data_IF_246129487685
#
_entry.id   IF_246129487685
#
_cell.length_a   1.000
_cell.length_b   1.000
_cell.length_c   1.000
_cell.angle_alpha   90.00
_cell.angle_beta   90.00
_cell.angle_gamma   90.00
#
_symmetry.space_group_name_H-M   'P 1'
#
loop_
_entity.id
_entity.type
_entity.pdbx_description
1 polymer ?
#
# COMPACT_ATOMS: atom_id res chain seq x y z
N UNK A 1 58.12 9.33 25.07
CA UNK A 1 56.84 8.27 25.12
C UNK A 1 56.81 7.85 23.88
N UNK A 2 57.15 6.26 23.82
CA UNK A 2 56.74 5.45 22.33
C UNK A 2 54.92 5.66 22.58
N UNK A 3 54.33 5.71 21.17
CA UNK A 3 53.17 6.04 21.06
C UNK A 3 52.98 4.65 20.56
N UNK A 4 52.27 3.50 21.15
CA UNK A 4 51.94 2.09 20.58
C UNK A 4 50.88 2.38 19.18
N UNK A 5 51.17 2.35 17.54
CA UNK A 5 50.34 2.41 17.26
C UNK A 5 49.58 1.48 16.92
N UNK A 6 49.50 -0.02 17.14
CA UNK A 6 49.05 -0.86 17.53
C UNK A 6 47.66 -0.55 18.36
N UNK A 7 47.86 -0.12 19.22
CA UNK A 7 46.79 0.10 20.44
C UNK A 7 45.77 1.71 19.86
N UNK A 8 46.52 2.23 19.29
CA UNK A 8 45.89 3.41 18.53
C UNK A 8 44.77 2.87 17.34
N UNK A 9 45.76 1.93 16.26
CA UNK A 9 44.51 1.47 15.61
C UNK A 9 43.61 0.86 15.93
N UNK A 10 43.65 -0.38 16.60
CA UNK A 10 42.57 -1.18 17.89
C UNK A 10 41.13 -0.29 18.46
N UNK A 11 42.00 1.02 18.92
CA UNK A 11 40.96 1.44 19.18
C UNK A 11 39.90 2.46 18.31
N UNK A 12 40.90 2.68 17.03
CA UNK A 12 40.55 3.13 15.71
C UNK A 12 39.05 2.61 15.18
N UNK A 13 39.63 1.54 14.62
CA UNK A 13 39.12 0.48 14.58
C UNK A 13 37.42 0.09 15.11
N UNK A 14 37.97 0.00 16.49
CA UNK A 14 36.33 -0.10 17.86
C UNK A 14 35.44 1.28 17.37
N UNK A 15 36.13 2.28 17.24
CA UNK A 15 35.14 3.36 17.07
C UNK A 15 34.63 3.92 15.80
N UNK A 16 35.17 3.24 14.49
CA UNK A 16 34.49 2.94 13.49
C UNK A 16 33.87 1.87 13.92
N UNK A 17 33.39 1.01 14.07
CA UNK A 17 32.46 -0.52 13.81
C UNK A 17 31.49 0.76 14.95
N UNK A 18 31.57 1.01 16.16
CA UNK A 18 30.51 1.82 16.98
C UNK A 18 29.66 2.96 16.03
N UNK A 19 30.54 3.68 15.05
CA UNK A 19 29.98 4.96 14.57
C UNK A 19 29.33 4.37 13.15
N UNK A 20 29.61 2.90 12.55
CA UNK A 20 28.82 2.14 11.46
C UNK A 20 27.80 1.55 12.32
N UNK A 21 27.44 0.57 13.50
CA UNK A 21 26.64 0.19 13.97
C UNK A 21 24.89 1.31 14.87
N UNK A 22 25.76 2.41 14.73
CA UNK A 22 24.83 3.58 15.37
C UNK A 22 24.45 4.19 13.81
N UNK A 23 25.17 4.63 12.74
CA UNK A 23 24.53 5.22 11.53
C UNK A 23 23.83 4.19 10.69
N UNK A 24 24.18 3.09 11.28
CA UNK A 24 22.65 1.82 10.43
C UNK A 24 21.52 1.57 11.68
N UNK A 25 21.68 2.00 12.83
CA UNK A 25 20.77 2.24 13.67
C UNK A 25 19.88 3.14 13.34
N UNK A 26 19.82 4.39 13.48
CA UNK A 26 19.77 6.09 12.99
C UNK A 26 18.85 5.53 11.46
N UNK A 27 19.64 5.51 10.25
CA UNK A 27 19.24 4.94 9.37
C UNK A 27 17.77 3.99 9.28
N UNK A 28 18.10 2.56 9.73
CA UNK A 28 16.51 1.76 9.92
C UNK A 28 15.41 2.78 10.65
N UNK A 29 15.30 3.49 11.97
CA UNK A 29 14.59 3.99 12.24
C UNK A 29 14.14 5.04 11.64
N UNK A 30 15.15 5.50 10.40
CA UNK A 30 14.30 7.21 10.21
C UNK A 30 13.63 5.99 8.86
N UNK A 31 13.88 5.11 8.52
CA UNK A 31 13.44 4.07 6.95
C UNK A 31 11.92 3.96 7.60
N UNK A 32 11.22 4.27 7.14
CA UNK A 32 9.70 4.14 7.00
C UNK A 32 9.16 3.66 6.49
N UNK A 33 9.07 2.00 7.05
CA UNK A 33 8.20 1.09 5.70
C UNK A 33 7.27 1.00 4.96
N UNK A 34 7.46 1.21 3.88
CA UNK A 34 6.46 1.32 3.01
C UNK A 34 5.19 0.39 3.27
N UNK A 35 3.82 0.46 3.81
CA UNK A 35 3.09 0.00 4.02
C UNK A 35 1.87 -0.25 2.57
N UNK A 36 1.97 -1.62 1.75
CA UNK A 36 0.66 -1.67 0.93
C UNK A 36 -0.45 -2.36 1.11
N UNK A 37 -1.43 -1.34 1.33
CA UNK A 37 -2.91 -1.94 1.66
C UNK A 37 -3.87 -1.90 0.41
N UNK A 38 -4.95 -3.09 0.32
CA UNK A 38 -5.78 -3.33 -0.98
C UNK A 38 -7.00 -3.08 -0.23
N UNK A 39 -7.71 -2.48 -0.85
CA UNK A 39 -9.42 -2.51 -0.72
C UNK A 39 -10.38 -2.82 -2.06
N UNK A 40 -11.28 -3.56 -1.18
CA UNK A 40 -12.08 -3.97 -2.12
C UNK A 40 -13.43 -3.09 -2.62
N UNK A 41 -13.74 -3.00 -3.67
CA UNK A 41 -15.25 -2.36 -3.61
C UNK A 41 -15.98 -2.81 -4.64
N UNK A 42 -17.03 -3.23 -3.85
CA UNK A 42 -17.73 -4.62 -4.15
C UNK A 42 -18.72 -3.71 -5.52
N UNK A 43 -19.55 -2.79 -5.18
CA UNK A 43 -20.71 -2.35 -5.67
C UNK A 43 -20.20 -0.55 -5.92
N UNK A 44 -21.06 -0.03 -6.80
CA UNK A 44 -20.63 1.84 -6.90
C UNK A 44 -21.62 2.07 -5.61
N UNK A 45 -20.46 2.86 -4.93
CA UNK A 45 -20.92 4.08 -3.64
C UNK A 45 -20.42 3.02 -2.08
N UNK A 46 -20.47 1.79 -2.58
CA UNK A 46 -20.11 1.07 -1.38
C UNK A 46 -18.84 1.60 -1.06
N UNK A 47 -18.42 1.49 0.65
CA UNK A 47 -17.41 1.84 1.37
C UNK A 47 -16.28 0.54 1.42
N UNK A 48 -15.10 1.07 0.83
CA UNK A 48 -14.12 -0.02 0.60
C UNK A 48 -13.74 -0.58 2.27
N UNK A 49 -13.34 -1.95 1.27
CA UNK A 49 -13.67 -2.91 2.39
C UNK A 49 -11.86 -3.47 2.47
N UNK A 50 -11.69 -3.32 3.37
CA UNK A 50 -9.73 -3.80 3.47
C UNK A 50 -9.17 -5.27 3.38
N UNK A 51 -8.48 -5.37 2.48
CA UNK A 51 -8.27 -6.87 2.32
C UNK A 51 -7.04 -7.63 3.21
N UNK A 52 -7.42 -8.51 4.06
CA UNK A 52 -6.02 -8.62 5.04
C UNK A 52 -5.13 -9.80 4.72
N UNK A 53 -5.77 -10.72 3.37
CA UNK A 53 -4.87 -11.82 3.12
C UNK A 53 -4.05 -11.21 1.61
N UNK A 54 -2.76 -11.05 1.88
CA UNK A 54 -1.76 -10.92 0.63
C UNK A 54 -2.21 -11.57 -0.70
N UNK A 55 -2.79 -13.04 -0.28
CA UNK A 55 -3.00 -13.73 -1.69
C UNK A 55 -4.41 -13.35 -2.31
N UNK A 56 -5.15 -12.36 -1.43
CA UNK A 56 -6.43 -11.87 -2.18
C UNK A 56 -5.85 -10.12 -2.81
N UNK A 57 -4.89 -10.63 -3.28
CA UNK A 57 -4.89 -8.71 -4.30
C UNK A 57 -5.97 -8.54 -5.56
N UNK A 58 -5.77 -7.45 -5.89
CA UNK A 58 -6.76 -7.14 -7.14
C UNK A 58 -6.12 -8.35 -8.28
N UNK A 59 -7.54 -9.19 -8.64
CA UNK A 59 -7.44 -9.59 -9.68
C UNK A 59 -7.13 -9.22 -11.20
N UNK A 60 -6.27 -9.19 -12.36
CA UNK A 60 -5.86 -9.26 -13.72
C UNK A 60 -7.73 -8.58 -14.28
N UNK A 61 -8.52 -9.06 -14.02
CA UNK A 61 -9.56 -8.67 -14.02
C UNK A 61 -10.76 -7.21 -13.59
N UNK A 62 -10.02 -7.00 -12.41
CA UNK A 62 -10.01 -5.77 -11.58
C UNK A 62 -9.71 -4.64 -11.87
N UNK A 63 -10.73 -3.80 -12.23
CA UNK A 63 -10.25 -2.12 -12.20
C UNK A 63 -9.25 -1.78 -11.10
N UNK A 64 -8.04 -0.90 -11.11
CA UNK A 64 -7.55 -0.83 -9.93
C UNK A 64 -7.28 0.66 -9.84
N UNK A 65 -7.22 1.47 -8.96
CA UNK A 65 -6.71 2.87 -8.66
C UNK A 65 -5.83 2.80 -7.60
N UNK A 66 -4.64 3.42 -7.80
CA UNK A 66 -3.61 3.93 -6.69
C UNK A 66 -2.99 5.46 -5.99
N UNK A 67 -3.38 4.99 -4.79
CA UNK A 67 -3.28 6.07 -3.94
C UNK A 67 -1.91 6.13 -2.77
N UNK A 68 -1.23 7.28 -3.96
CA UNK A 68 -0.02 7.23 -3.35
C UNK A 68 0.19 8.24 -1.83
N UNK A 69 1.01 7.45 -0.91
CA UNK A 69 2.01 8.45 -0.06
C UNK A 69 0.38 9.05 1.30
N UNK A 70 -0.29 8.47 1.06
CA UNK A 70 -1.72 8.23 2.12
C UNK A 70 -0.92 8.53 3.65
N UNK A 71 -1.35 9.17 4.79
CA UNK A 71 -0.98 9.06 5.78
C UNK A 71 -2.19 9.14 6.78
N UNK A 72 -1.71 8.10 7.83
CA UNK A 72 -2.86 7.88 9.28
C UNK A 72 -2.67 9.13 10.00
N UNK A 73 -3.60 8.97 11.06
CA UNK A 73 -3.57 10.72 12.05
C UNK A 73 -2.24 10.23 12.47
N UNK A 74 -1.81 9.18 13.10
CA UNK A 74 -0.30 9.13 13.65
C UNK A 74 0.84 9.66 12.49
N UNK A 75 0.59 10.04 11.38
CA UNK A 75 1.59 9.93 10.32
C UNK A 75 2.36 8.71 9.88
N UNK A 76 1.52 7.54 9.60
CA UNK A 76 2.20 6.52 9.13
C UNK A 76 1.97 6.57 7.95
N UNK A 77 3.35 6.63 6.65
CA UNK A 77 2.95 6.29 5.48
C UNK A 77 2.23 5.00 5.26
N UNK A 78 1.58 4.94 4.08
CA UNK A 78 1.18 3.92 3.31
C UNK A 78 0.40 4.28 2.09
N UNK A 79 0.84 3.23 1.14
CA UNK A 79 -0.51 3.49 0.16
C UNK A 79 -1.69 2.60 0.02
N UNK A 80 -2.60 3.07 -0.55
CA UNK A 80 -3.80 2.00 -1.07
C UNK A 80 -3.92 1.95 -2.20
N UNK A 81 -4.33 0.70 -2.78
CA UNK A 81 -5.13 -0.09 -4.14
C UNK A 81 -6.19 0.30 -3.85
N UNK A 82 -6.98 0.88 -4.68
CA UNK A 82 -8.50 0.07 -4.36
C UNK A 82 -9.00 -0.57 -5.59
N UNK A 83 -9.27 -1.95 -5.48
CA UNK A 83 -9.46 -2.98 -6.46
C UNK A 83 -11.25 -3.35 -6.76
N UNK A 84 -11.54 -2.93 -7.84
CA UNK A 84 -13.17 -2.85 -8.04
C UNK A 84 -13.56 -3.51 -9.17
N UNK A 85 -14.20 -4.81 -7.70
CA UNK A 85 -14.45 -5.70 -8.68
C UNK A 85 -15.53 -5.86 -9.84
N UNK A 86 -15.48 -6.82 -10.67
CA UNK A 86 -16.02 -7.05 -12.25
C UNK A 86 -17.62 -7.84 -11.95
N UNK A 87 -18.64 -7.40 -11.76
CA UNK A 87 -19.84 -8.08 -12.25
C UNK A 87 -20.35 -8.76 -13.11
N UNK A 88 -20.82 -9.58 -13.52
CA UNK A 88 -21.52 -10.42 -14.60
C UNK A 88 -22.18 -10.30 -14.86
N UNK A 89 -22.80 -9.70 -16.03
CA UNK A 89 -24.52 -8.74 -16.43
C UNK A 89 -25.02 -10.14 -17.17
N UNK A 90 -25.93 -9.51 -17.29
CA UNK A 90 -27.43 -10.72 -18.11
C UNK A 90 -26.60 -10.84 -19.55
N UNK A 91 -25.54 -10.39 -20.19
CA UNK A 91 -25.01 -10.47 -21.86
C UNK A 91 -23.82 -11.62 -21.46
N UNK A 92 -23.37 -11.79 -20.05
CA UNK A 92 -22.68 -12.82 -19.93
C UNK A 92 -21.41 -12.06 -20.23
N UNK A 93 -21.22 -10.62 -19.71
CA UNK A 93 -19.54 -10.00 -19.83
C UNK A 93 -19.12 -9.62 -18.08
N UNK A 94 -18.31 -9.73 -18.23
CA UNK A 94 -17.65 -8.79 -17.05
C UNK A 94 -17.43 -7.59 -17.29
N UNK A 95 -17.89 -7.41 -16.71
CA UNK A 95 -18.09 -5.33 -16.31
C UNK A 95 -17.94 -4.63 -15.14
N UNK A 96 -17.08 -3.89 -15.32
CA UNK A 96 -17.04 -2.71 -13.50
C UNK A 96 -18.47 -2.01 -13.72
N UNK A 97 -18.76 -2.16 -12.33
CA UNK A 97 -20.32 -1.52 -12.23
C UNK A 97 -19.91 -0.08 -12.02
N UNK A 98 -20.69 0.68 -12.46
CA UNK A 98 -20.52 2.14 -12.20
C UNK A 98 -20.83 3.15 -12.07
N UNK A 99 -21.58 4.27 -10.93
CA UNK A 99 -22.46 5.57 -11.12
C UNK A 99 -22.47 6.10 -12.29
N UNK A 100 -23.35 5.90 -13.26
CA UNK A 100 -23.76 7.43 -13.84
C UNK A 100 -24.90 8.28 -13.31
N UNK A 101 -24.86 9.22 -13.35
CA UNK A 101 -25.57 10.75 -13.69
C UNK A 101 -26.94 9.92 -14.66
N UNK A 102 -27.59 8.71 -14.57
CA UNK A 102 -28.72 8.88 -15.45
C UNK A 102 -29.28 9.78 -15.32
N UNK A 103 -29.87 10.81 -15.72
CA UNK A 103 -31.42 11.36 -16.35
C UNK A 103 -31.87 10.58 -17.09
N UNK A 104 -32.74 9.57 -16.51
CA UNK A 104 -33.71 8.43 -16.68
C UNK A 104 -34.82 9.88 -17.06
N UNK A 105 -35.22 10.20 -18.19
CA UNK A 105 -36.22 10.54 -18.68
C UNK A 105 -37.27 10.06 -18.12
N UNK A 106 -38.41 10.82 -17.49
CA UNK A 106 -39.54 9.95 -17.25
C UNK A 106 -40.35 9.35 -18.28
N UNK A 107 -40.07 9.88 -19.64
CA UNK A 107 -40.30 8.97 -20.65
C UNK A 107 -39.66 7.44 -20.70
N UNK A 108 -38.50 7.28 -20.93
CA UNK A 108 -37.58 6.12 -20.68
C UNK A 108 -37.94 4.82 -20.01
N UNK A 109 -38.16 5.44 -18.49
CA UNK A 109 -39.11 4.85 -17.75
C UNK A 109 -40.56 4.17 -18.04
N UNK A 110 -41.06 4.84 -18.76
CA UNK A 110 -42.46 4.92 -19.27
C UNK A 110 -42.41 3.92 -20.12
N UNK A 111 -41.25 3.97 -21.38
CA UNK A 111 -41.09 3.14 -22.50
C UNK A 111 -40.65 1.67 -21.72
N UNK A 112 -39.60 1.31 -21.01
CA UNK A 112 -39.36 0.26 -20.03
C UNK A 112 -40.74 -0.34 -19.41
N UNK A 113 -41.61 0.07 -19.02
CA UNK A 113 -42.64 -0.36 -18.06
C UNK A 113 -43.47 -1.30 -19.17
N UNK A 114 -43.72 -0.08 -20.20
CA UNK A 114 -44.31 -0.46 -21.28
C UNK A 114 -43.45 -1.76 -22.10
N UNK A 115 -42.47 -1.81 -22.37
CA UNK A 115 -41.61 -2.87 -23.14
C UNK A 115 -41.71 -4.12 -21.75
N UNK A 116 -42.02 -4.06 -20.62
CA UNK A 116 -41.97 -5.37 -19.66
C UNK A 116 -43.08 -5.53 -18.69
N UNK A 117 -44.36 -5.23 -19.63
CA UNK A 117 -45.50 -5.84 -18.83
C UNK A 117 -45.83 -6.71 -18.50
N UNK A 118 -45.14 -7.76 -19.45
CA UNK A 118 -45.33 -9.06 -18.86
C UNK A 118 -44.37 -9.44 -17.36
N UNK A 119 -43.81 -8.73 -17.54
CA UNK A 119 -42.85 -8.80 -15.77
C UNK A 119 -43.70 -8.32 -14.49
N UNK A 120 -45.02 -8.10 -14.74
CA UNK A 120 -45.71 -7.36 -13.94
C UNK A 120 -45.75 -7.73 -12.66
N UNK A 121 -45.68 -7.72 -11.65
CA UNK A 121 -45.33 -8.27 -9.80
C UNK A 121 -43.91 -8.56 -9.74
N UNK A 122 -43.09 -8.65 -10.38
CA UNK A 122 -41.67 -8.64 -9.97
C UNK A 122 -41.40 -7.67 -9.30
N UNK A 123 -40.13 -7.70 -8.36
CA UNK A 123 -39.73 -6.56 -7.39
C UNK A 123 -38.85 -5.75 -7.97
N UNK A 124 -38.47 -6.21 -8.99
CA UNK A 124 -37.48 -5.09 -10.09
C UNK A 124 -38.50 -4.29 -10.90
N UNK A 125 -39.62 -4.97 -11.44
CA UNK A 125 -41.06 -4.14 -12.18
C UNK A 125 -41.59 -3.40 -11.27
N UNK A 126 -41.61 -3.88 -9.86
CA UNK A 126 -42.18 -2.56 -9.12
C UNK A 126 -41.40 -1.61 -8.60
N UNK A 127 -40.19 -1.68 -8.50
CA UNK A 127 -39.39 -0.71 -8.41
C UNK A 127 -39.05 0.07 -9.10
N UNK A 128 -39.12 -0.09 -10.53
CA UNK A 128 -39.24 1.07 -11.82
C UNK A 128 -40.72 1.55 -11.65
N UNK A 129 -41.36 1.06 -11.81
CA UNK A 129 -43.07 1.89 -11.33
C UNK A 129 -43.19 2.56 -10.71
N UNK A 130 -42.27 2.48 -9.32
CA UNK A 130 -42.78 3.22 -7.92
C UNK A 130 -41.56 4.32 -8.30
N UNK A 131 -40.51 4.16 -9.25
CA UNK A 131 -39.54 5.12 -9.32
C UNK A 131 -40.09 6.10 -10.38
N UNK A 132 -40.60 5.71 -11.78
CA UNK A 132 -41.64 6.22 -12.55
C UNK A 132 -42.62 7.02 -12.10
N UNK A 133 -43.38 6.73 -10.95
CA UNK A 133 -44.65 7.46 -10.32
C UNK A 133 -44.08 8.56 -9.42
N UNK A 134 -43.22 8.23 -9.22
CA UNK A 134 -41.99 9.54 -8.18
C UNK A 134 -41.67 10.62 -8.49
N UNK A 135 -41.17 10.06 -10.20
CA UNK A 135 -40.23 10.88 -10.73
C UNK A 135 -41.33 11.78 -11.79
N UNK A 136 -42.83 11.28 -12.07
CA UNK A 136 -44.10 12.18 -12.80
C UNK A 136 -44.58 12.94 -11.54
N UNK A 137 -44.46 12.61 -10.20
CA UNK A 137 -44.78 13.61 -9.18
C UNK A 137 -43.91 14.68 -9.08
N UNK A 138 -42.60 14.55 -9.14
CA UNK A 138 -41.23 15.50 -8.88
C UNK A 138 -41.03 16.30 -10.01
N UNK A 139 -41.19 15.89 -11.61
CA UNK A 139 -41.44 16.79 -12.24
C UNK A 139 -42.48 17.79 -12.56
N UNK A 140 -43.89 17.43 -12.07
CA UNK A 140 -44.52 18.67 -11.78
C UNK A 140 -44.15 19.62 -11.13
N UNK A 141 -43.19 19.85 -10.51
CA UNK A 141 -42.39 20.96 -9.09
C UNK A 141 -41.16 21.36 -9.45
N UNK A 142 -40.73 21.17 -10.83
CA UNK A 142 -39.27 21.07 -11.97
C UNK A 142 -38.04 21.97 -10.75
N UNK A 143 -37.68 20.44 -10.39
CA UNK A 143 -36.66 20.25 -9.84
C UNK A 143 -36.05 18.54 -10.06
N UNK A 144 -35.36 18.72 -11.09
CA UNK A 144 -34.46 16.93 -11.42
C UNK A 144 -33.61 16.82 -10.39
N UNK A 145 -34.40 15.53 -9.49
CA UNK A 145 -34.19 14.90 -8.50
C UNK A 145 -33.11 13.67 -9.08
N UNK A 146 -31.72 14.58 -9.08
CA UNK A 146 -30.50 13.65 -9.41
C UNK A 146 -30.20 12.16 -8.68
N UNK A 147 -31.10 11.00 -8.98
CA UNK A 147 -30.95 10.12 -8.19
C UNK A 147 -29.73 8.71 -8.80
N UNK A 148 -29.02 8.23 -8.34
CA UNK A 148 -28.13 7.96 -8.74
C UNK A 148 -28.91 6.64 -8.72
N UNK A 149 -28.40 5.72 -10.03
CA UNK A 149 -28.80 4.71 -10.21
C UNK A 149 -28.10 3.33 -10.41
N UNK A 150 -27.42 2.00 -10.69
CA UNK A 150 -26.94 1.58 -11.15
C UNK A 150 -26.68 1.72 -12.70
N UNK A 151 -26.42 2.42 -13.17
CA UNK A 151 -26.81 2.45 -14.51
C UNK A 151 -26.40 1.62 -16.28
N UNK A 152 -24.62 1.13 -15.86
CA UNK A 152 -24.41 0.14 -16.71
C UNK A 152 -23.24 -0.29 -16.40
N UNK A 153 -22.61 -1.69 -16.62
CA UNK A 153 -21.28 -1.87 -16.54
C UNK A 153 -20.44 -1.47 -17.42
N UNK A 154 -19.31 -1.21 -17.58
CA UNK A 154 -18.47 -0.58 -18.10
C UNK A 154 -16.92 -1.49 -18.52
N UNK A 155 -16.28 -1.68 -19.46
CA UNK A 155 -14.90 -2.03 -19.87
C UNK A 155 -13.91 -1.79 -18.77
N UNK A 156 -12.97 -2.54 -18.33
CA UNK A 156 -11.96 -1.78 -16.84
C UNK A 156 -11.08 -0.59 -17.76
N UNK A 157 -11.15 -0.70 -18.55
CA UNK A 157 -9.82 0.33 -19.50
C UNK A 157 -10.83 1.45 -19.84
N UNK A 158 -12.09 1.27 -19.95
CA UNK A 158 -13.14 2.28 -20.19
C UNK A 158 -12.76 3.53 -19.76
N UNK A 159 -12.55 4.95 -20.27
CA UNK A 159 -13.06 6.19 -19.67
C UNK A 159 -13.86 6.34 -18.73
N UNK A 160 -14.96 5.94 -18.79
CA UNK A 160 -15.87 5.66 -17.56
C UNK A 160 -15.54 5.41 -16.25
N UNK A 161 -15.27 3.87 -16.42
CA UNK A 161 -14.48 3.80 -15.36
C UNK A 161 -13.28 4.45 -14.40
N UNK A 162 -12.23 4.67 -15.26
CA UNK A 162 -11.20 5.59 -14.93
C UNK A 162 -11.84 6.67 -14.07
N UNK A 163 -12.88 7.55 -14.92
CA UNK A 163 -13.04 8.64 -14.27
C UNK A 163 -14.10 8.50 -13.20
N UNK A 164 -14.68 7.01 -12.74
CA UNK A 164 -15.61 6.56 -11.34
C UNK A 164 -14.19 5.87 -10.61
N UNK A 165 -13.13 5.76 -10.61
CA UNK A 165 -12.47 5.19 -10.01
C UNK A 165 -11.48 6.09 -9.12
N UNK A 166 -10.88 6.85 -9.59
CA UNK A 166 -10.54 8.68 -9.74
C UNK A 166 -11.28 8.95 -8.69
N UNK A 167 -12.90 9.11 -8.89
CA UNK A 167 -13.80 10.27 -8.35
C UNK A 167 -13.93 9.13 -6.63
N UNK A 168 -14.08 8.12 -6.52
CA UNK A 168 -13.79 7.17 -5.27
C UNK A 168 -12.94 7.28 -4.23
N UNK A 169 -11.59 7.09 -5.20
CA UNK A 169 -10.29 7.51 -4.81
C UNK A 169 -10.01 8.54 -4.43
N UNK A 170 -10.78 9.79 -4.91
CA UNK A 170 -10.96 11.27 -4.26
C UNK A 170 -11.81 11.36 -2.77
N UNK A 171 -12.79 10.75 -3.15
CA UNK A 171 -13.16 10.36 -1.56
C UNK A 171 -13.22 9.66 -0.46
N UNK A 172 -11.87 8.73 -1.14
CA UNK A 172 -11.42 7.84 0.34
C UNK A 172 -10.95 8.20 1.14
N UNK A 173 -11.73 7.78 2.33
CA UNK A 173 -11.08 7.93 3.36
C UNK A 173 -11.00 6.74 4.43
N UNK A 174 -9.97 6.71 5.19
CA UNK A 174 -9.75 5.36 5.88
C UNK A 174 -10.33 5.22 7.03
N UNK A 175 -10.88 4.33 7.58
CA UNK A 175 -11.52 3.95 8.65
C UNK A 175 -10.63 3.72 10.04
N UNK A 176 -11.29 4.16 11.02
CA UNK A 176 -10.57 4.24 12.03
C UNK A 176 -9.91 3.01 12.32
N UNK A 177 -10.56 1.80 12.16
CA UNK A 177 -9.85 0.66 12.21
C UNK A 177 -8.93 0.20 11.16
N UNK A 178 -9.07 0.88 10.24
CA UNK A 178 -8.13 0.49 9.24
C UNK A 178 -6.50 1.35 9.65
N UNK A 179 -7.10 2.47 10.51
CA UNK A 179 -6.05 3.24 10.81
C UNK A 179 -4.87 2.59 11.66
N UNK A 180 -5.69 2.25 12.79
CA UNK A 180 -5.29 1.38 13.78
C UNK A 180 -4.57 0.03 13.63
N UNK A 181 -5.15 -0.47 11.95
CA UNK A 181 -4.67 -1.86 11.84
C UNK A 181 -3.29 -1.74 11.40
N UNK A 182 -3.09 -0.33 10.29
CA UNK A 182 -1.92 -0.20 9.52
C UNK A 182 -0.51 0.26 10.86
N UNK A 183 -1.04 1.12 11.55
CA UNK A 183 -0.52 1.19 12.28
C UNK A 183 0.36 0.49 13.73
N UNK A 184 -0.64 -0.38 14.23
CA UNK A 184 -0.08 -1.64 14.08
C UNK A 184 1.12 -2.62 13.87
N UNK A 185 0.65 -2.37 12.22
CA UNK A 185 1.72 -3.15 11.32
C UNK A 185 3.00 -2.54 10.92
N UNK A 186 3.48 -1.61 11.44
CA UNK A 186 4.49 -0.98 11.19
C UNK A 186 5.37 -1.22 11.55
N UNK A 187 5.27 -1.53 13.19
CA UNK A 187 6.55 -2.32 13.79
C UNK A 187 7.18 -3.65 13.41
N UNK A 188 5.72 -5.03 12.92
CA UNK A 188 5.99 -5.86 12.22
C UNK A 188 6.87 -6.08 11.19
N UNK A 189 6.60 -4.64 10.08
CA UNK A 189 7.22 -4.52 8.86
C UNK A 189 8.95 -4.40 9.02
N UNK A 190 8.83 -3.46 9.71
CA UNK A 190 10.51 -2.54 10.27
C UNK A 190 11.08 -4.14 11.35
N UNK A 191 10.84 -4.96 11.62
CA UNK A 191 11.18 -5.68 12.15
C UNK A 191 11.40 -6.60 10.76
N UNK A 192 11.08 -7.08 10.11
CA UNK A 192 11.12 -7.81 8.62
C UNK A 192 12.12 -7.33 7.57
N UNK A 193 11.98 -6.03 7.54
CA UNK A 193 13.12 -5.20 6.89
C UNK A 193 14.76 -5.05 7.76
N UNK A 194 14.39 -5.05 8.77
CA UNK A 194 15.68 -5.40 9.99
C UNK A 194 16.28 -6.86 10.11
N UNK A 195 15.40 -7.53 9.76
CA UNK A 195 15.90 -9.28 9.41
C UNK A 195 16.16 -9.25 8.14
N UNK A 196 16.14 -8.43 6.93
CA UNK A 196 16.38 -8.78 5.63
C UNK A 196 18.28 -8.01 5.27
N UNK A 197 18.25 -6.65 6.42
CA UNK A 197 19.42 -5.73 6.47
C UNK A 197 20.23 -6.39 7.43
N UNK A 198 20.02 -7.03 8.41
CA UNK A 198 20.73 -7.82 9.77
C UNK A 198 22.19 -8.29 8.89
N UNK A 199 22.09 -9.17 8.04
CA UNK A 199 23.02 -10.36 7.61
C UNK A 199 23.83 -9.61 6.67
N UNK A 200 23.66 -8.34 6.16
CA UNK A 200 24.55 -7.50 5.41
C UNK A 200 25.07 -6.66 6.25
N UNK A 201 24.49 -5.84 7.27
CA UNK A 201 26.28 -5.40 8.64
C UNK A 201 26.45 -6.22 9.35
N UNK A 202 25.67 -7.46 9.51
CA UNK A 202 27.09 -8.59 10.17
C UNK A 202 27.82 -8.82 8.86
N UNK A 203 28.33 -9.44 7.69
CA UNK A 203 29.17 -9.69 6.86
C UNK A 203 29.68 -8.39 6.81
N UNK A 204 29.50 -6.90 6.63
CA UNK A 204 30.37 -6.39 6.86
C UNK A 204 31.37 -6.05 8.09
N UNK A 205 30.93 -6.42 9.20
CA UNK A 205 31.33 -6.25 10.59
C UNK A 205 32.39 -7.00 10.69
N UNK A 206 31.99 -8.20 9.79
CA UNK A 206 32.87 -9.62 10.08
C UNK A 206 34.17 -9.18 8.92
N UNK A 207 34.06 -8.79 7.79
CA UNK A 207 34.87 -8.32 7.40
C UNK A 207 35.74 -7.64 7.71
N UNK A 208 35.19 -6.47 8.05
CA UNK A 208 36.08 -5.23 8.75
C UNK A 208 37.14 -5.88 10.06
N UNK A 209 36.37 -6.78 11.00
CA UNK A 209 36.89 -7.37 11.65
C UNK A 209 38.59 -7.88 11.53
N UNK A 210 38.02 -9.48 9.89
CA UNK A 210 38.94 -10.14 9.39
C UNK A 210 39.94 -8.93 9.10
N UNK A 211 39.82 -8.28 8.15
CA UNK A 211 40.43 -7.08 7.32
C UNK A 211 41.14 -6.51 8.33
N UNK A 212 40.81 -6.22 9.90
CA UNK A 212 41.93 -5.52 10.33
C UNK A 212 42.55 -6.47 11.16
N UNK A 213 42.32 -7.28 11.45
CA UNK A 213 43.52 -8.76 11.67
C UNK A 213 44.25 -8.84 11.05
N UNK A 214 44.14 -9.07 9.60
CA UNK A 214 45.01 -9.89 8.70
C UNK A 214 46.28 -8.42 8.51
N UNK A 215 45.64 -7.04 8.36
CA UNK A 215 46.51 -5.81 8.32
C UNK A 215 47.25 -6.00 9.36
N UNK A 216 46.92 -6.69 11.27
CA UNK A 216 47.80 -6.10 12.01
C UNK A 216 48.62 -7.05 11.79
N UNK A 217 48.53 -8.59 11.33
CA UNK A 217 49.37 -9.55 11.51
C UNK A 217 50.23 -9.00 10.27
N UNK A 218 50.20 -8.68 8.96
CA UNK A 218 50.63 -8.33 8.13
C UNK A 218 52.33 -7.04 8.66
N UNK A 219 51.46 -6.46 9.18
CA UNK A 219 52.48 -4.79 9.65
C UNK A 219 52.98 -5.72 10.98
N UNK A 220 52.81 -6.40 11.90
CA UNK A 220 53.72 -7.23 13.10
C UNK A 220 54.49 -8.00 12.29
N UNK A 221 54.43 -9.02 11.16
CA UNK A 221 55.66 -9.60 10.53
C UNK A 221 56.51 -8.78 10.19
N UNK A 222 56.25 -7.51 9.41
CA UNK A 222 57.39 -6.49 8.77
C UNK A 222 57.62 -6.15 9.73
N UNK A 223 57.43 -5.54 10.92
CA UNK A 223 57.70 -5.48 12.08
C UNK A 223 58.74 -6.12 12.80
N UNK A 224 58.86 -7.33 12.74
CA UNK A 224 59.29 -8.56 13.46
C UNK A 224 58.66 -8.58 14.70
N UNK A 225 57.62 -8.08 15.36
CA UNK A 225 57.52 -8.29 16.58
C UNK A 225 56.56 -9.54 16.91
N UNK A 226 56.99 -10.40 17.87
CA UNK A 226 56.37 -11.78 18.20
C UNK A 226 54.93 -11.37 18.18
N UNK A 227 54.10 -12.65 18.19
CA UNK A 227 52.88 -12.82 18.48
C UNK A 227 52.14 -12.81 19.78
N UNK A 228 51.75 -11.89 20.57
CA UNK A 228 51.22 -11.49 21.87
C UNK A 228 52.13 -10.30 22.60
N UNK A 229 53.31 -9.80 21.59
CA UNK A 229 53.76 -8.08 22.11
C UNK A 229 53.51 -7.11 21.57
N UNK A 230 53.40 -5.87 22.19
CA UNK A 230 52.59 -4.88 21.40
C UNK A 230 54.23 -3.92 20.64
N UNK A 231 55.43 -4.44 21.11
CA UNK A 231 56.74 -3.83 20.91
C UNK A 231 57.41 -4.99 20.70
N UNK A 232 58.96 -4.89 20.14
CA UNK A 232 60.08 -5.74 20.20
C UNK A 232 60.94 -5.36 21.54
N UNK A 233 61.01 -6.78 22.04
CA UNK A 233 61.85 -6.89 23.19
C UNK A 233 63.25 -6.46 22.89
N UNK A 234 63.77 -5.12 23.99
CA UNK A 234 65.07 -4.60 24.31
C UNK A 234 66.03 -5.77 24.05
N UNK A 235 66.67 -6.18 23.02
CA UNK A 235 68.02 -7.19 23.06
C UNK A 235 68.83 -6.31 23.82
N UNK A 236 69.01 -7.21 25.16
CA UNK A 236 69.87 -6.42 25.90
C UNK A 236 71.30 -7.86 26.03
#
# INVERSE_FOLDING_TARGET
MSINVFEGARRITKLISVIWIVGWSIYAFNYNPYIDQYFRVDSPGSVPIRMDDPKNRCNEEDATEYLHSQYTKKGTAFDATLCFKPEIFEDGRKLIPIWGEYFIGVDQLAEWIVANKDKKGTPKFEAVTAAYKKATQEDNNNKKTKKWLLTHGAEEYSTEVRDYTKKVADIFKLSKADEEWIDGKVWSSRLEDIKEVAPMIMECLAFLWIFSWCVGWIVRGFAGIPSGHDSKPDDK
#
